data_IF_864108815585
#
_entry.id   IF_864108815585
#
_cell.length_a   1.000
_cell.length_b   1.000
_cell.length_c   1.000
_cell.angle_alpha   90.00
_cell.angle_beta   90.00
_cell.angle_gamma   90.00
#
_symmetry.space_group_name_H-M   'P 1'
#
loop_
_entity.id
_entity.type
_entity.pdbx_description
1 polymer ?
#
# COMPACT_ATOMS: atom_id res chain seq x y z
N UNK A 1 8.98 22.97 -8.39
CA UNK A 1 8.67 22.55 -7.06
C UNK A 1 7.30 22.20 -6.26
N UNK A 2 6.64 22.02 -7.14
CA UNK A 2 5.14 22.09 -6.95
C UNK A 2 4.65 20.24 -6.96
N UNK A 3 5.15 19.75 -6.70
CA UNK A 3 5.00 17.90 -6.41
C UNK A 3 5.79 17.21 -5.53
N UNK A 4 6.76 18.28 -4.93
CA UNK A 4 7.43 17.78 -3.73
C UNK A 4 7.08 17.11 -2.60
N UNK A 5 6.23 17.95 -2.41
CA UNK A 5 4.90 17.79 -0.70
C UNK A 5 4.50 16.62 -1.37
N UNK A 6 3.76 16.67 -2.27
CA UNK A 6 3.43 14.98 -3.29
C UNK A 6 3.97 13.85 -2.69
N UNK A 7 5.19 13.67 -3.07
CA UNK A 7 6.15 13.07 -3.37
C UNK A 7 6.78 12.60 -2.24
N UNK A 8 6.49 13.86 -0.94
CA UNK A 8 6.97 13.17 0.24
C UNK A 8 5.56 12.56 1.04
N UNK A 9 4.54 12.40 1.05
CA UNK A 9 3.21 12.19 1.54
C UNK A 9 2.95 11.04 0.75
N UNK A 10 3.68 10.49 -0.39
CA UNK A 10 3.59 9.23 -1.10
C UNK A 10 4.60 8.13 -0.31
N UNK A 11 5.25 8.78 -0.06
CA UNK A 11 6.98 7.91 0.61
C UNK A 11 6.56 7.75 2.29
N UNK A 12 5.55 8.76 2.79
CA UNK A 12 5.51 8.35 4.05
C UNK A 12 4.38 7.35 4.05
N UNK A 13 3.28 7.46 3.52
CA UNK A 13 2.19 6.33 2.55
C UNK A 13 2.72 4.94 2.63
N UNK A 14 3.67 5.21 1.68
CA UNK A 14 4.50 3.97 1.51
C UNK A 14 5.41 3.23 3.07
N UNK A 15 6.09 3.83 3.76
CA UNK A 15 6.63 3.83 5.08
C UNK A 15 5.64 3.40 6.18
N UNK A 16 4.70 3.86 5.71
CA UNK A 16 3.71 3.77 6.66
C UNK A 16 2.61 2.14 6.70
N UNK A 17 2.22 1.98 5.54
CA UNK A 17 2.57 0.62 5.04
C UNK A 17 3.12 -0.42 5.12
N UNK A 18 4.62 -0.22 4.73
CA UNK A 18 5.62 -1.35 5.61
C UNK A 18 5.76 -1.58 7.02
N UNK A 19 5.56 -0.70 7.64
CA UNK A 19 5.00 -0.41 9.08
C UNK A 19 4.27 -1.06 9.76
N UNK A 20 2.83 -1.18 8.95
CA UNK A 20 1.68 -1.80 9.35
C UNK A 20 1.62 -3.19 9.08
N UNK A 21 2.16 -3.65 7.67
CA UNK A 21 2.31 -4.79 7.18
C UNK A 21 3.43 -5.48 8.26
N UNK A 22 4.25 -5.27 8.82
CA UNK A 22 5.25 -5.88 9.97
C UNK A 22 4.45 -5.86 10.92
N UNK A 23 3.40 -4.99 11.29
CA UNK A 23 2.92 -5.11 12.65
C UNK A 23 2.00 -5.99 12.22
N UNK A 24 0.84 -6.13 11.31
CA UNK A 24 -0.37 -7.30 11.18
C UNK A 24 0.44 -8.43 10.68
N UNK A 25 1.62 -8.67 10.61
CA UNK A 25 2.12 -10.00 10.35
C UNK A 25 2.50 -10.80 12.29
N UNK A 26 3.09 -9.91 12.38
CA UNK A 26 3.64 -9.78 13.99
C UNK A 26 2.86 -10.19 14.92
N UNK A 27 1.17 -9.61 14.83
CA UNK A 27 0.00 -9.46 15.48
C UNK A 27 -0.82 -10.62 14.67
N UNK A 28 -0.75 -11.07 14.09
CA UNK A 28 -1.66 -11.59 13.12
C UNK A 28 -2.93 -10.93 13.08
N UNK A 29 -2.77 -9.30 12.95
CA UNK A 29 -3.76 -8.82 12.74
C UNK A 29 -4.68 -8.14 11.63
N UNK A 30 -5.76 -8.42 11.17
CA UNK A 30 -6.30 -8.44 10.42
C UNK A 30 -6.64 -7.16 9.61
N UNK A 31 -6.56 -6.35 10.72
CA UNK A 31 -6.16 -4.32 10.56
C UNK A 31 -5.11 -3.71 10.35
N UNK A 32 -4.00 -4.56 10.51
CA UNK A 32 -2.87 -4.12 10.31
C UNK A 32 -2.69 -4.28 8.59
N UNK A 33 -3.14 -5.48 8.41
CA UNK A 33 -2.92 -6.07 6.95
C UNK A 33 -3.77 -4.74 5.85
N UNK A 34 -5.07 -4.34 6.49
CA UNK A 34 -6.11 -3.81 5.85
C UNK A 34 -5.75 -2.17 5.83
N UNK A 35 -5.07 -1.96 7.15
CA UNK A 35 -4.47 -0.54 6.87
C UNK A 35 -3.16 -0.13 5.64
N UNK A 36 -2.42 -1.20 5.89
CA UNK A 36 -1.08 -1.38 5.36
C UNK A 36 -1.51 -1.54 3.28
N UNK A 37 -2.90 -2.14 3.24
CA UNK A 37 -3.15 -2.31 1.96
C UNK A 37 -3.76 -0.72 1.54
N UNK A 38 -4.41 -0.13 2.25
CA UNK A 38 -5.18 1.24 2.09
C UNK A 38 -4.12 2.07 1.96
N UNK A 39 -2.99 2.32 2.90
CA UNK A 39 -1.84 3.49 3.15
C UNK A 39 -1.09 3.36 1.55
N UNK A 40 -1.00 1.56 0.94
CA UNK A 40 -0.46 1.53 -0.67
C UNK A 40 -1.14 1.57 -1.67
N UNK A 41 -2.87 1.83 -1.44
CA UNK A 41 -3.52 1.73 -2.39
C UNK A 41 -3.28 3.22 -3.31
N UNK A 42 -3.25 4.27 -2.30
CA UNK A 42 -2.87 5.62 -3.20
C UNK A 42 -1.72 5.99 -3.98
N UNK A 43 -0.42 5.39 -3.47
CA UNK A 43 0.41 5.56 -4.24
C UNK A 43 0.45 4.64 -5.41
N UNK A 44 0.40 3.23 -5.01
CA UNK A 44 -0.07 2.36 -6.45
C UNK A 44 -0.77 2.59 -7.45
N UNK A 45 -2.12 3.74 -7.58
CA UNK A 45 -3.40 3.98 -8.06
C UNK A 45 -2.67 4.87 -8.78
N UNK A 46 -2.31 6.15 -8.09
CA UNK A 46 -1.58 7.06 -9.07
C UNK A 46 -0.15 6.50 -9.86
N UNK A 47 0.28 5.48 -10.12
CA UNK A 47 1.10 5.15 -10.70
C UNK A 47 0.20 4.65 -12.26
N UNK A 48 -1.04 4.18 -12.18
CA UNK A 48 -1.85 3.88 -13.28
C UNK A 48 -2.37 5.59 -14.48
N UNK A 49 -2.93 5.92 -13.06
CA UNK A 49 -4.05 6.89 -13.32
C UNK A 49 -2.21 8.04 -14.21
N UNK A 50 -1.06 7.91 -13.50
CA UNK A 50 -0.13 8.98 -13.98
C UNK A 50 0.70 8.31 -15.33
N UNK A 51 0.43 7.09 -16.00
CA UNK A 51 0.62 6.65 -17.47
C UNK A 51 1.62 5.42 -17.23
N UNK A 52 1.91 5.29 -15.36
CA UNK A 52 3.03 4.01 -15.60
C UNK A 52 3.09 2.74 -16.35
N UNK A 53 4.20 2.20 -17.59
CA UNK A 53 4.09 1.08 -18.69
C UNK A 53 4.50 0.32 -17.48
N UNK A 54 4.44 -0.99 -18.41
CA UNK A 54 5.33 -2.17 -18.20
C UNK A 54 4.77 -2.74 -16.58
N UNK A 55 6.15 -3.37 -15.98
CA UNK A 55 6.03 -4.05 -14.56
C UNK A 55 5.37 -3.08 -13.45
N UNK A 56 5.91 -1.58 -13.72
CA UNK A 56 5.36 -0.65 -12.90
C UNK A 56 4.04 -0.86 -12.18
N UNK A 57 3.02 -1.35 -13.31
CA UNK A 57 1.71 -1.61 -13.21
C UNK A 57 1.36 -2.62 -12.26
N UNK A 58 2.04 -3.44 -12.28
CA UNK A 58 1.49 -4.64 -11.66
C UNK A 58 2.19 -4.27 -9.91
N UNK A 59 2.51 -2.91 -9.81
CA UNK A 59 2.66 -2.56 -8.13
C UNK A 59 1.04 -2.30 -7.84
N UNK A 60 0.12 -2.35 -8.28
CA UNK A 60 -1.31 -2.01 -8.04
C UNK A 60 -1.81 -3.77 -7.63
N UNK A 61 -1.03 -4.64 -7.78
CA UNK A 61 -1.34 -6.04 -7.01
C UNK A 61 -1.03 -6.26 -5.71
N UNK A 62 0.18 -5.50 -5.57
CA UNK A 62 0.24 -5.20 -3.62
C UNK A 62 -0.95 -4.80 -3.01
N UNK A 63 -1.81 -3.80 -3.04
CA UNK A 63 -2.69 -3.09 -2.25
C UNK A 63 -4.02 -4.70 -2.24
N UNK A 64 -3.92 -5.25 -2.80
CA UNK A 64 -4.72 -6.16 -3.65
C UNK A 64 -4.50 -7.42 -2.62
N UNK A 65 -3.00 -8.08 -2.88
CA UNK A 65 -2.29 -9.05 -1.75
C UNK A 65 -2.30 -9.11 -0.04
N UNK A 66 -2.06 -7.17 -0.16
CA UNK A 66 -2.60 -7.01 1.47
C UNK A 66 -4.22 -7.04 1.73
N UNK A 67 -5.30 -6.53 0.95
CA UNK A 67 -6.74 -7.05 1.44
C UNK A 67 -6.72 -8.45 1.56
N UNK A 68 -6.56 -9.72 0.63
CA UNK A 68 -6.35 -10.87 0.76
C UNK A 68 -6.35 -11.11 1.93
N UNK A 69 -4.82 -10.66 2.48
CA UNK A 69 -4.25 -11.57 3.82
C UNK A 69 -4.81 -11.30 4.84
N UNK A 70 -5.81 -9.61 4.76
CA UNK A 70 -6.53 -8.72 5.85
C UNK A 70 -7.92 -9.85 5.76
N UNK A 71 -8.58 -10.30 4.50
CA UNK A 71 -9.51 -11.55 4.52
C UNK A 71 -9.10 -12.61 5.08
N UNK A 72 -7.93 -13.16 4.80
CA UNK A 72 -7.85 -14.41 5.58
C UNK A 72 -7.36 -14.43 6.90
N UNK A 73 -6.81 -13.30 7.43
CA UNK A 73 -6.06 -13.29 8.77
C UNK A 73 -7.63 -12.64 10.07
N UNK A 74 -8.90 -12.18 9.12
CA UNK A 74 -10.00 -11.82 9.89
C UNK A 74 -10.78 -12.98 10.35
N UNK A 75 -10.62 -13.24 12.00
CA UNK A 75 -11.14 -14.45 11.78
C UNK A 75 -12.80 -13.71 12.73
#
# INVERSE_FOLDING_TARGET
MDFFLVGIVYWLLIGASVLLFVWGVWNKSWKGFLWSGIALALPTISLYVGGAEGWFRLAGLLPLLLFVLAFYTKK
#
